data_IF_029746780428
#
_entry.id   IF_029746780428
#
_cell.length_a   1.000
_cell.length_b   1.000
_cell.length_c   1.000
_cell.angle_alpha   90.00
_cell.angle_beta   90.00
_cell.angle_gamma   90.00
#
_symmetry.space_group_name_H-M   'P 1'
#
loop_
_entity.id
_entity.type
_entity.pdbx_description
1 polymer ?
#
# COMPACT_ATOMS: atom_id res chain seq x y z
N UNK A 1 53.77 -38.60 -67.51
CA UNK A 1 52.92 -37.70 -67.25
C UNK A 1 52.64 -37.66 -65.56
N UNK A 2 52.72 -36.95 -64.37
CA UNK A 2 51.84 -36.80 -63.39
C UNK A 2 52.72 -35.51 -62.52
N UNK A 3 52.08 -34.18 -63.10
CA UNK A 3 52.77 -33.32 -61.59
C UNK A 3 51.76 -33.50 -60.99
N UNK A 4 52.50 -33.49 -59.31
CA UNK A 4 51.46 -33.39 -58.21
C UNK A 4 52.19 -31.90 -57.87
N UNK A 5 51.09 -31.24 -57.46
CA UNK A 5 51.04 -30.06 -57.14
C UNK A 5 50.41 -30.27 -54.96
N UNK A 6 51.19 -29.10 -54.55
CA UNK A 6 50.91 -29.07 -53.18
C UNK A 6 49.72 -28.36 -52.85
N UNK A 7 48.95 -28.36 -51.51
CA UNK A 7 48.06 -27.20 -51.25
C UNK A 7 48.48 -27.06 -49.76
N UNK A 8 49.33 -26.30 -49.31
CA UNK A 8 49.37 -25.54 -47.88
C UNK A 8 48.00 -24.32 -48.11
N UNK A 9 47.60 -24.49 -46.80
CA UNK A 9 46.80 -23.47 -45.65
C UNK A 9 46.29 -23.53 -44.38
N UNK A 10 46.04 -22.96 -43.87
CA UNK A 10 46.49 -23.11 -42.71
C UNK A 10 45.63 -23.02 -41.73
N UNK A 11 45.97 -23.72 -40.54
CA UNK A 11 46.41 -23.21 -38.73
C UNK A 11 45.48 -22.20 -38.15
N UNK A 12 44.51 -21.89 -37.30
CA UNK A 12 44.02 -21.41 -36.18
C UNK A 12 43.71 -19.81 -36.67
N UNK A 13 42.08 -19.58 -36.03
CA UNK A 13 41.60 -18.96 -35.19
C UNK A 13 40.68 -19.12 -33.82
N UNK A 14 41.54 -18.97 -32.33
CA UNK A 14 40.74 -19.31 -31.77
C UNK A 14 39.96 -17.92 -31.69
N UNK A 15 38.53 -18.03 -31.43
CA UNK A 15 37.46 -16.92 -31.35
C UNK A 15 37.26 -17.03 -29.70
N UNK A 16 37.91 -15.95 -29.08
CA UNK A 16 37.74 -15.65 -27.59
C UNK A 16 36.76 -15.40 -27.62
N UNK A 17 35.65 -16.28 -27.12
CA UNK A 17 34.16 -15.69 -26.38
C UNK A 17 34.34 -14.83 -25.05
N UNK A 18 34.29 -13.66 -25.06
CA UNK A 18 34.45 -12.90 -24.34
C UNK A 18 33.16 -13.29 -23.11
N UNK A 19 33.57 -13.51 -21.93
CA UNK A 19 32.91 -13.84 -21.09
C UNK A 19 32.62 -12.41 -20.18
N UNK A 20 31.80 -11.68 -20.45
CA UNK A 20 31.36 -9.99 -20.24
C UNK A 20 29.77 -9.74 -19.98
N UNK A 21 29.06 -10.44 -20.24
CA UNK A 21 27.77 -9.92 -19.96
C UNK A 21 26.88 -9.78 -18.55
N UNK A 22 27.56 -10.24 -17.31
CA UNK A 22 27.12 -10.71 -16.17
C UNK A 22 27.21 -9.60 -15.19
N UNK A 23 28.66 -8.76 -15.41
CA UNK A 23 28.93 -7.74 -14.00
C UNK A 23 28.24 -6.66 -14.93
N UNK A 24 27.26 -6.59 -15.83
CA UNK A 24 27.18 -5.22 -16.42
C UNK A 24 25.20 -5.19 -16.11
N UNK A 25 24.83 -6.42 -15.80
CA UNK A 25 23.22 -6.54 -15.39
C UNK A 25 23.40 -6.24 -14.09
N UNK A 26 23.97 -6.48 -13.29
CA UNK A 26 23.76 -7.03 -11.93
C UNK A 26 23.70 -4.92 -11.31
N UNK A 27 24.75 -3.88 -11.90
CA UNK A 27 24.97 -2.83 -11.86
C UNK A 27 23.81 -2.23 -11.90
N UNK A 28 22.97 -2.25 -13.37
CA UNK A 28 22.28 -1.89 -13.52
C UNK A 28 20.26 -2.07 -12.79
N UNK A 29 20.75 -3.02 -12.68
CA UNK A 29 19.56 -3.61 -10.98
C UNK A 29 19.59 -2.98 -10.09
N UNK A 30 20.94 -2.96 -9.48
CA UNK A 30 20.78 -2.09 -8.20
C UNK A 30 20.20 -0.70 -8.55
N UNK A 31 21.02 -0.10 -9.61
CA UNK A 31 20.52 1.25 -9.34
C UNK A 31 19.57 1.70 -9.76
N UNK A 32 18.60 0.93 -10.64
CA UNK A 32 17.24 0.93 -10.21
C UNK A 32 16.48 0.78 -9.35
N UNK A 33 17.11 -0.13 -8.19
CA UNK A 33 16.21 -0.78 -7.08
C UNK A 33 16.80 0.81 -6.25
N UNK A 34 18.20 1.20 -6.40
CA UNK A 34 17.92 2.31 -5.94
C UNK A 34 17.00 3.71 -6.02
N UNK A 35 17.05 3.81 -6.86
CA UNK A 35 16.22 5.08 -7.52
C UNK A 35 14.90 4.69 -7.44
N UNK A 36 13.85 3.74 -7.63
CA UNK A 36 12.74 3.07 -6.78
C UNK A 36 12.68 3.74 -5.65
N UNK A 37 13.81 3.43 -4.74
CA UNK A 37 13.77 3.54 -3.05
C UNK A 37 13.98 5.46 -3.10
N UNK A 38 14.88 5.88 -3.40
CA UNK A 38 14.40 7.33 -3.41
C UNK A 38 13.27 7.94 -3.76
N UNK A 39 12.56 7.29 -4.99
CA UNK A 39 11.11 8.01 -4.95
C UNK A 39 10.80 7.60 -4.11
N UNK A 40 10.39 6.52 -3.42
CA UNK A 40 9.70 6.05 -2.65
C UNK A 40 9.28 6.92 -1.27
N UNK A 41 10.74 7.36 -1.03
CA UNK A 41 10.96 8.40 0.42
C UNK A 41 10.31 9.39 -0.38
N UNK A 42 10.79 10.07 -1.81
CA UNK A 42 9.72 11.51 -2.33
C UNK A 42 8.60 11.30 -1.98
N UNK A 43 7.59 10.22 -2.37
CA UNK A 43 6.76 10.34 -2.51
C UNK A 43 5.86 10.05 -1.01
N UNK A 44 6.83 9.69 0.15
CA UNK A 44 6.26 9.73 1.62
C UNK A 44 6.18 10.94 1.65
N UNK A 45 7.22 11.76 1.72
CA UNK A 45 6.99 13.43 1.93
C UNK A 45 5.80 13.95 1.39
N UNK A 46 5.49 13.81 -0.02
CA UNK A 46 4.63 14.55 -0.45
C UNK A 46 3.17 13.90 0.08
N UNK A 47 2.82 12.65 0.44
CA UNK A 47 1.60 12.18 1.07
C UNK A 47 2.07 12.24 2.70
N UNK A 48 3.00 13.00 3.34
CA UNK A 48 2.74 13.64 4.34
C UNK A 48 2.05 15.15 4.63
N UNK A 49 2.75 15.73 3.07
CA UNK A 49 2.47 17.23 3.25
C UNK A 49 1.07 17.44 3.11
N UNK A 50 0.14 16.17 1.89
CA UNK A 50 -0.74 16.44 1.34
C UNK A 50 -1.67 16.24 2.66
N UNK A 51 -1.52 15.00 4.07
CA UNK A 51 -1.91 14.94 5.05
C UNK A 51 -2.24 15.60 5.84
N UNK A 52 -1.20 16.52 6.34
CA UNK A 52 -0.63 17.79 7.25
C UNK A 52 -1.74 19.09 6.47
N UNK A 53 -3.02 19.02 7.10
CA UNK A 53 -4.03 20.39 6.23
C UNK A 53 -3.73 21.48 6.97
N UNK A 54 -3.26 21.50 8.36
CA UNK A 54 -2.51 23.37 8.95
C UNK A 54 -1.68 23.48 8.06
N UNK A 55 -0.74 22.56 7.61
CA UNK A 55 0.67 22.69 6.94
C UNK A 55 1.80 23.21 8.18
N UNK A 56 1.43 22.52 8.70
CA UNK A 56 2.72 23.12 10.38
C UNK A 56 3.91 22.09 10.76
N UNK A 57 4.19 20.99 9.78
CA UNK A 57 4.76 20.23 9.97
C UNK A 57 5.06 19.03 10.45
N UNK A 58 4.00 18.87 11.83
CA UNK A 58 3.28 17.44 12.25
C UNK A 58 1.81 17.07 11.62
N UNK A 59 1.55 15.70 11.86
CA UNK A 59 0.28 15.41 11.36
C UNK A 59 -0.34 15.10 12.50
N UNK A 60 -1.38 15.62 12.88
CA UNK A 60 -2.21 15.39 14.22
C UNK A 60 -3.17 14.35 13.50
N UNK A 61 -3.50 13.98 15.13
CA UNK A 61 -5.05 12.60 15.00
C UNK A 61 -6.26 13.01 13.81
N UNK A 62 -6.67 14.23 14.29
CA UNK A 62 -7.72 14.82 13.43
C UNK A 62 -7.61 15.08 11.94
N UNK A 63 -6.44 15.62 11.18
CA UNK A 63 -6.24 15.62 10.44
C UNK A 63 -6.20 14.63 9.35
N UNK A 64 -5.15 13.29 10.20
CA UNK A 64 -5.48 11.72 9.52
C UNK A 64 -7.13 11.55 9.57
N UNK A 65 -7.70 11.55 10.43
CA UNK A 65 -9.08 11.51 10.65
C UNK A 65 -10.13 12.11 9.49
N UNK A 66 -9.70 13.36 8.99
CA UNK A 66 -10.45 14.39 8.33
C UNK A 66 -10.59 13.50 6.98
N UNK A 67 -8.82 13.39 6.42
CA UNK A 67 -8.70 12.93 5.40
C UNK A 67 -8.95 11.68 4.44
N UNK A 68 -8.90 10.65 5.96
CA UNK A 68 -9.80 9.45 5.15
C UNK A 68 -11.18 9.59 5.17
N UNK A 69 -11.98 10.57 6.38
CA UNK A 69 -13.38 10.92 6.04
C UNK A 69 -13.17 10.87 4.58
N UNK A 70 -12.96 11.92 3.56
CA UNK A 70 -13.10 12.74 2.86
C UNK A 70 -12.58 11.63 1.72
N UNK A 71 -11.55 10.76 1.40
CA UNK A 71 -11.80 9.70 0.96
C UNK A 71 -12.97 8.36 0.74
N UNK A 72 -13.56 8.71 2.19
CA UNK A 72 -14.60 7.36 2.28
C UNK A 72 -16.08 8.21 1.39
N UNK A 73 -16.03 9.49 1.79
CA UNK A 73 -17.50 10.28 1.49
C UNK A 73 -17.18 9.80 -0.37
N UNK A 74 -15.83 10.33 -0.84
CA UNK A 74 -15.56 10.43 -2.06
C UNK A 74 -16.31 9.10 -3.26
N UNK A 75 -15.80 7.78 -2.26
CA UNK A 75 -16.00 6.41 -2.96
C UNK A 75 -17.18 6.05 -2.38
N UNK A 76 -17.61 6.12 -1.53
CA UNK A 76 -18.97 5.77 -0.62
C UNK A 76 -20.47 6.63 -0.66
N UNK A 77 -20.51 7.77 -0.87
CA UNK A 77 -20.78 9.31 -0.94
C UNK A 77 -21.35 9.39 0.37
N UNK A 78 -22.61 10.35 1.11
CA UNK A 78 -22.72 10.03 2.34
C UNK A 78 -23.79 9.31 2.82
N UNK A 79 -24.68 8.63 2.48
CA UNK A 79 -25.21 7.53 2.88
C UNK A 79 -24.54 5.83 2.92
N UNK A 80 -23.45 5.55 2.81
CA UNK A 80 -22.31 4.65 2.63
C UNK A 80 -21.59 4.98 3.42
N UNK A 81 -21.38 6.17 4.31
CA UNK A 81 -20.12 6.71 5.13
C UNK A 81 -20.40 6.90 6.48
N UNK A 82 -19.62 5.96 7.44
CA UNK A 82 -20.39 5.93 8.65
C UNK A 82 -18.86 6.51 9.23
N UNK A 83 -19.07 8.01 9.45
CA UNK A 83 -18.02 8.65 10.22
C UNK A 83 -18.04 8.12 11.26
N UNK A 84 -18.46 7.90 12.14
CA UNK A 84 -17.88 7.36 13.45
C UNK A 84 -17.32 6.02 13.35
N UNK A 85 -17.19 5.11 12.82
CA UNK A 85 -16.55 4.14 12.55
C UNK A 85 -15.23 4.52 12.26
N UNK A 86 -15.13 5.49 10.83
CA UNK A 86 -13.93 5.79 10.47
C UNK A 86 -12.99 6.69 11.45
N UNK A 87 -13.46 7.44 12.10
CA UNK A 87 -12.98 7.71 13.53
C UNK A 87 -12.27 7.24 14.34
N UNK A 88 -13.22 6.02 14.85
CA UNK A 88 -12.77 5.13 15.45
C UNK A 88 -11.63 4.15 15.63
N UNK A 89 -11.67 3.68 14.18
CA UNK A 89 -10.70 3.11 13.47
C UNK A 89 -8.83 4.24 13.12
N UNK A 90 -9.80 5.07 12.92
CA UNK A 90 -8.39 6.18 13.07
C UNK A 90 -7.62 6.71 14.42
N UNK A 91 -8.48 6.95 15.13
CA UNK A 91 -8.21 7.43 16.31
C UNK A 91 -7.10 6.38 16.76
N UNK A 92 -7.95 4.64 16.60
CA UNK A 92 -7.07 3.78 17.25
C UNK A 92 -5.75 3.51 16.47
N UNK A 93 -6.17 3.22 15.33
CA UNK A 93 -4.47 3.22 14.15
C UNK A 93 -3.92 4.36 14.96
N UNK A 94 -3.74 5.80 14.97
CA UNK A 94 -2.85 6.79 15.23
C UNK A 94 -2.21 6.37 16.28
N UNK A 95 -3.42 6.51 18.30
CA UNK A 95 -2.61 5.69 18.81
C UNK A 95 -1.63 4.72 18.64
N UNK A 96 -1.86 3.13 18.10
CA UNK A 96 -1.00 2.14 18.12
C UNK A 96 0.03 2.52 17.74
N UNK A 97 -0.21 3.00 16.74
CA UNK A 97 1.06 3.04 15.64
C UNK A 97 2.37 4.44 15.43
N UNK A 98 1.32 5.25 15.62
CA UNK A 98 2.04 6.79 15.21
C UNK A 98 2.53 7.71 16.89
N UNK A 99 1.37 7.45 17.82
CA UNK A 99 1.58 8.08 19.31
C UNK A 99 0.49 7.70 20.07
N UNK A 100 0.95 7.20 21.33
CA UNK A 100 -0.08 6.32 22.21
C UNK A 100 -0.80 7.29 23.06
N UNK A 101 -0.11 8.57 23.17
CA UNK A 101 -1.31 9.85 23.54
C UNK A 101 -1.48 10.49 22.47
N UNK A 102 -1.68 10.32 21.51
CA UNK A 102 -2.30 10.61 20.00
C UNK A 102 -2.41 12.22 19.65
N UNK A 103 -0.44 12.27 20.67
CA UNK A 103 0.11 14.25 20.04
C UNK A 103 0.62 13.89 18.62
N UNK A 104 0.88 14.90 18.37
CA UNK A 104 0.76 15.30 16.53
C UNK A 104 2.80 14.79 16.55
N UNK A 105 2.33 14.20 15.29
CA UNK A 105 3.71 13.41 15.10
C UNK A 105 4.39 14.06 13.97
N UNK A 106 5.91 14.39 13.92
CA UNK A 106 6.38 14.84 12.58
C UNK A 106 7.18 13.88 11.68
N UNK A 107 7.43 14.33 10.48
CA UNK A 107 7.36 13.18 9.42
C UNK A 107 8.11 11.76 9.80
N UNK A 108 8.91 11.77 10.43
CA UNK A 108 10.06 11.14 10.73
C UNK A 108 9.24 10.00 11.43
N UNK A 109 8.49 10.11 12.12
CA UNK A 109 7.79 8.77 12.78
C UNK A 109 6.32 8.57 11.45
N UNK A 110 6.38 9.87 10.87
CA UNK A 110 5.27 8.90 10.07
C UNK A 110 5.91 8.17 8.85
N UNK A 111 6.86 8.69 7.92
CA UNK A 111 7.53 7.90 7.25
C UNK A 111 7.69 6.49 7.98
N UNK A 112 8.61 6.34 9.15
CA UNK A 112 8.90 5.10 9.60
C UNK A 112 7.48 3.73 9.85
N UNK A 113 6.53 4.52 9.87
CA UNK A 113 5.37 4.09 10.18
C UNK A 113 4.82 3.30 9.23
N UNK A 114 4.33 4.15 7.95
CA UNK A 114 4.27 3.79 6.20
C UNK A 114 5.16 3.56 5.51
N UNK A 115 6.52 3.62 6.00
CA UNK A 115 7.32 2.28 5.27
C UNK A 115 7.36 0.96 5.64
N UNK A 116 6.97 0.65 7.19
CA UNK A 116 6.19 -0.65 7.65
C UNK A 116 5.02 -1.11 7.09
N UNK A 117 4.10 -0.20 6.56
CA UNK A 117 2.69 -0.39 6.31
C UNK A 117 3.30 -0.97 4.65
N UNK A 118 4.03 -0.35 4.00
CA UNK A 118 4.70 -0.31 2.09
C UNK A 118 5.18 -2.23 2.88
N UNK A 119 5.55 -2.31 3.49
CA UNK A 119 6.76 -3.86 3.26
C UNK A 119 5.92 -4.83 3.93
N UNK A 120 5.08 -4.38 4.81
CA UNK A 120 3.89 -5.63 4.84
C UNK A 120 3.06 -6.23 3.77
N UNK A 121 2.80 -5.28 3.27
CA UNK A 121 1.88 -5.26 1.97
C UNK A 121 2.65 -5.57 0.83
N UNK A 122 3.82 -5.18 0.46
CA UNK A 122 4.41 -5.60 -0.80
C UNK A 122 6.23 -5.03 -0.63
N UNK A 123 7.25 -5.74 -0.40
CA UNK A 123 8.19 -5.26 -0.33
C UNK A 123 8.86 -4.85 -1.50
N UNK A 124 8.70 -5.14 -2.30
CA UNK A 124 9.20 -4.52 -3.86
C UNK A 124 9.15 -3.27 -3.88
N UNK A 125 10.30 -2.31 -4.53
CA UNK A 125 9.81 -0.99 -4.03
C UNK A 125 9.42 -0.41 -5.20
N UNK A 126 9.26 -1.03 -6.47
CA UNK A 126 8.53 -0.47 -7.56
C UNK A 126 7.22 -0.92 -7.46
N UNK A 127 6.57 -1.63 -6.65
CA UNK A 127 4.86 -1.92 -5.99
C UNK A 127 4.69 -0.74 -5.38
N UNK A 128 5.53 -0.37 -4.31
CA UNK A 128 5.74 0.35 -2.99
C UNK A 128 5.77 2.17 -3.90
N UNK A 129 6.02 2.06 -4.87
CA UNK A 129 5.78 3.50 -5.93
C UNK A 129 4.52 3.38 -6.06
N UNK A 130 4.20 2.56 -6.81
CA UNK A 130 2.68 2.55 -7.52
C UNK A 130 1.09 2.83 -6.15
N UNK A 131 1.84 1.96 -5.24
CA UNK A 131 1.10 1.90 -4.30
C UNK A 131 0.81 3.51 -3.66
N UNK A 132 1.78 4.26 -3.44
CA UNK A 132 2.29 5.54 -2.94
C UNK A 132 1.47 6.63 -4.07
N UNK A 133 2.19 6.24 -5.42
CA UNK A 133 1.20 7.32 -5.86
C UNK A 133 -0.50 7.20 -6.42
N UNK A 134 -0.83 5.92 -5.93
CA UNK A 134 -2.62 5.85 -5.45
C UNK A 134 -2.78 6.80 -4.28
N UNK A 135 -2.21 6.40 -3.40
CA UNK A 135 -1.98 6.76 -2.14
C UNK A 135 -2.48 9.13 -2.34
N UNK A 136 -1.33 8.82 -2.98
CA UNK A 136 -1.48 10.63 -3.07
C UNK A 136 -2.94 11.24 -4.21
N UNK A 137 -3.14 10.27 -4.98
CA UNK A 137 -4.39 10.85 -5.98
C UNK A 137 -5.45 10.76 -4.71
N UNK A 138 -5.60 9.85 -4.00
CA UNK A 138 -6.88 9.38 -2.71
C UNK A 138 -6.69 10.86 -1.79
N UNK A 139 -5.34 11.29 -1.60
CA UNK A 139 -5.05 12.51 -0.67
C UNK A 139 -5.53 13.73 -1.49
N UNK A 140 -4.83 14.13 -2.42
CA UNK A 140 -5.20 15.33 -3.65
C UNK A 140 -6.91 14.93 -3.75
N UNK A 141 -7.59 13.95 -3.90
CA UNK A 141 -9.04 14.14 -3.94
C UNK A 141 -9.83 14.73 -2.64
N UNK A 142 -9.49 14.03 -1.41
CA UNK A 142 -9.68 14.13 -0.46
C UNK A 142 -9.67 15.55 0.06
N UNK A 143 -8.10 16.26 -0.09
CA UNK A 143 -7.96 17.74 0.08
C UNK A 143 -9.21 18.20 -0.82
N UNK A 144 -9.37 17.74 -2.19
CA UNK A 144 -10.01 18.69 -3.15
C UNK A 144 -11.36 18.99 -2.71
N UNK A 145 -11.78 17.53 -1.79
CA UNK A 145 -13.51 17.11 -1.60
C UNK A 145 -13.94 18.48 -0.42
N UNK A 146 -12.62 19.29 0.37
CA UNK A 146 -13.00 19.88 1.33
C UNK A 146 -13.85 21.63 0.48
N UNK A 147 -13.87 21.45 -0.60
CA UNK A 147 -14.28 22.98 -1.40
C UNK A 147 -15.90 22.25 -1.75
N UNK A 148 -16.26 20.91 -1.60
CA UNK A 148 -17.47 20.57 -2.40
C UNK A 148 -18.76 20.68 -0.97
N UNK A 149 -19.53 22.13 -0.89
CA UNK A 149 -20.27 22.54 0.27
C UNK A 149 -21.14 21.12 0.50
N UNK A 150 -21.14 20.56 -0.77
CA UNK A 150 -22.39 18.96 -0.27
C UNK A 150 -21.49 18.11 0.60
N UNK A 151 -20.23 17.84 0.80
CA UNK A 151 -18.93 16.86 1.00
C UNK A 151 -18.60 17.87 2.77
N UNK A 152 -19.05 18.95 2.86
CA UNK A 152 -18.66 19.61 4.37
C UNK A 152 -19.44 19.00 5.34
N UNK A 153 -18.51 19.26 6.20
CA UNK A 153 -19.16 19.11 7.89
C UNK A 153 -18.51 20.46 8.76
N UNK A 154 -19.24 20.80 9.63
CA UNK A 154 -18.94 21.48 11.04
C UNK A 154 -17.58 21.42 11.70
N UNK A 155 -17.03 20.67 11.60
CA UNK A 155 -15.60 20.21 12.01
C UNK A 155 -14.33 20.42 10.74
N UNK A 156 -15.09 20.49 10.06
CA UNK A 156 -13.80 21.07 8.66
C UNK A 156 -12.99 22.19 8.82
N UNK A 157 -14.18 22.79 9.67
CA UNK A 157 -13.74 24.43 9.99
C UNK A 157 -12.28 24.95 10.47
N UNK A 158 -11.75 23.92 11.18
CA UNK A 158 -10.53 24.32 11.59
C UNK A 158 -8.91 24.24 10.38
N UNK A 159 -9.99 23.70 9.17
CA UNK A 159 -8.81 23.05 8.00
C UNK A 159 -8.69 23.96 7.33
N UNK A 160 -10.66 24.58 7.02
CA UNK A 160 -10.34 25.58 5.95
C UNK A 160 -9.74 26.48 5.69
N UNK A 161 -9.67 27.42 6.58
CA UNK A 161 -8.77 28.76 6.17
C UNK A 161 -7.53 28.26 6.01
N UNK A 162 -6.43 27.36 6.63
CA UNK A 162 -5.47 27.33 5.66
C UNK A 162 -5.51 26.39 4.59
N UNK A 163 -6.41 25.88 3.87
CA UNK A 163 -6.48 25.06 2.52
C UNK A 163 -6.71 26.20 1.74
N UNK A 164 -7.26 27.59 2.20
CA UNK A 164 -7.73 28.04 1.55
C UNK A 164 -6.54 29.40 1.63
N UNK A 165 -5.97 29.66 1.86
CA UNK A 165 -4.53 30.88 2.64
C UNK A 165 -3.87 30.41 1.44
N UNK A 166 -3.38 29.55 1.04
CA UNK A 166 -2.63 29.90 -0.64
C UNK A 166 -2.72 30.30 -1.81
N UNK A 167 -3.14 31.45 -1.56
CA UNK A 167 -3.59 32.22 -2.85
C UNK A 167 -3.16 33.73 -2.54
N UNK A 168 -2.01 34.17 -2.74
CA UNK A 168 -1.74 35.07 -3.17
C UNK A 168 -0.69 34.91 -4.13
N UNK A 169 -1.34 34.70 -5.37
CA UNK A 169 0.08 35.17 -6.41
C UNK A 169 0.12 33.97 -7.88
N UNK A 170 -1.08 33.26 -7.95
CA UNK A 170 -0.85 31.69 -9.00
C UNK A 170 -1.16 33.02 -10.15
N UNK A 171 -0.46 33.20 -11.39
CA UNK A 171 -1.00 33.76 -12.88
C UNK A 171 -2.28 32.50 -13.22
N UNK A 172 -2.62 33.14 -13.88
CA UNK A 172 -4.20 33.31 -14.49
C UNK A 172 -3.52 32.34 -16.07
N UNK A 173 -3.52 30.72 -15.77
CA UNK A 173 -3.46 30.13 -16.83
C UNK A 173 -4.96 30.17 -17.60
N UNK A 174 -5.14 31.06 -18.45
CA UNK A 174 -6.55 30.70 -19.42
C UNK A 174 -6.67 29.32 -19.57
N UNK A 175 -7.22 28.74 -19.00
CA UNK A 175 -7.98 27.05 -19.24
C UNK A 175 -8.89 28.00 -19.83
N UNK A 176 -9.29 27.36 -21.25
CA UNK A 176 -10.21 27.42 -22.01
C UNK A 176 -11.34 26.10 -21.86
N UNK A 177 -12.46 26.65 -21.75
CA UNK A 177 -13.58 25.95 -21.75
C UNK A 177 -13.91 24.44 -22.51
N UNK A 178 -13.94 23.48 -21.59
CA UNK A 178 -14.22 22.43 -22.61
C UNK A 178 -14.97 22.70 -23.11
N UNK A 179 -14.63 22.00 -24.62
CA UNK A 179 -15.65 21.84 -25.75
C UNK A 179 -16.54 20.77 -25.89
N UNK A 180 -17.70 20.94 -25.91
CA UNK A 180 -18.77 19.87 -25.41
C UNK A 180 -18.27 18.66 -25.86
N UNK A 181 -18.56 17.08 -24.70
CA UNK A 181 -18.85 15.71 -24.70
C UNK A 181 -20.15 15.96 -25.81
N UNK A 182 -20.18 15.00 -26.90
CA UNK A 182 -21.00 14.75 -27.72
C UNK A 182 -21.96 13.36 -26.89
N UNK A 183 -23.09 13.58 -26.21
CA UNK A 183 -24.00 13.08 -25.48
C UNK A 183 -24.30 11.43 -26.04
N UNK A 184 -23.67 10.54 -25.01
CA UNK A 184 -23.60 9.00 -25.96
C UNK A 184 -23.18 8.00 -25.30
N UNK A 185 -22.07 8.32 -24.68
CA UNK A 185 -21.29 7.16 -24.36
C UNK A 185 -21.47 7.17 -22.36
N UNK A 186 -22.11 6.13 -22.07
CA UNK A 186 -22.24 5.25 -21.05
C UNK A 186 -21.10 4.40 -21.28
N UNK A 187 -19.94 4.68 -20.34
CA UNK A 187 -19.46 2.98 -20.01
C UNK A 187 -19.71 2.35 -18.95
N UNK A 188 -20.07 1.30 -19.49
CA UNK A 188 -20.64 0.46 -18.44
C UNK A 188 -19.26 -0.27 -17.86
N UNK A 189 -18.98 0.76 -16.90
CA UNK A 189 -17.42 0.40 -16.17
C UNK A 189 -18.48 -0.40 -15.03
N UNK A 190 -18.05 -1.76 -15.02
CA UNK A 190 -18.19 -2.52 -13.82
C UNK A 190 -17.43 -1.97 -12.93
N UNK A 191 -18.29 -1.41 -11.57
CA UNK A 191 -17.37 -0.77 -10.72
C UNK A 191 -16.85 -2.06 -9.51
N UNK A 192 -15.78 -2.34 -9.81
CA UNK A 192 -15.51 -3.35 -8.84
C UNK A 192 -14.83 -2.01 -8.06
N UNK A 193 -15.27 -1.88 -6.73
CA UNK A 193 -14.67 -0.88 -5.79
C UNK A 193 -13.07 -1.35 -5.44
N UNK A 194 -12.23 0.22 -5.77
CA UNK A 194 -11.03 0.09 -5.99
C UNK A 194 -10.75 0.71 -4.04
N UNK A 195 -10.27 -0.62 -3.35
CA UNK A 195 -9.77 -0.45 -1.98
C UNK A 195 -9.22 0.84 -1.61
N UNK A 196 -9.21 1.66 -1.13
CA UNK A 196 -8.93 3.15 -0.04
C UNK A 196 -8.13 2.46 0.34
N UNK A 197 -7.18 3.35 0.37
CA UNK A 197 -6.27 3.68 1.65
C UNK A 197 -6.25 2.62 3.03
N UNK A 198 -7.63 3.00 3.74
CA UNK A 198 -7.66 2.78 4.39
C UNK A 198 -8.07 0.93 4.19
N UNK A 199 -8.66 0.07 3.12
CA UNK A 199 -8.58 -1.15 3.01
C UNK A 199 -7.35 -1.50 2.92
N UNK A 200 -6.43 -0.70 2.53
CA UNK A 200 -5.02 -1.33 2.14
C UNK A 200 -4.33 -1.45 3.30
N UNK A 201 -4.37 -0.21 4.28
CA UNK A 201 -3.83 0.15 5.73
C UNK A 201 -4.62 -1.33 6.60
N UNK A 202 -5.98 -1.38 6.68
CA UNK A 202 -6.64 -2.41 7.19
C UNK A 202 -6.24 -3.85 6.77
N UNK A 203 -5.99 -3.93 5.27
CA UNK A 203 -5.04 -5.76 5.35
C UNK A 203 -4.19 -5.66 5.69
N UNK A 204 -2.75 -4.75 5.84
CA UNK A 204 -1.78 -4.80 6.21
C UNK A 204 -1.67 -5.01 7.82
N UNK A 205 -3.03 -4.26 8.18
CA UNK A 205 -3.19 -4.90 9.94
C UNK A 205 -3.65 -6.18 10.01
N UNK A 206 -4.50 -6.87 9.09
CA UNK A 206 -5.58 -8.04 9.12
C UNK A 206 -4.13 -8.92 8.94
N UNK A 207 -3.00 -8.73 8.22
CA UNK A 207 -2.07 -9.59 7.77
C UNK A 207 -0.54 -9.82 8.96
N UNK A 208 -1.07 -9.36 10.00
CA UNK A 208 -0.27 -9.41 11.55
C UNK A 208 -0.85 -9.49 12.58
N UNK A 209 -0.99 -10.98 13.05
CA UNK A 209 -1.45 -11.85 14.05
C UNK A 209 -0.13 -12.42 13.96
N UNK A 210 0.61 -12.34 15.12
CA UNK A 210 1.76 -12.59 15.67
C UNK A 210 2.72 -12.86 14.34
N UNK A 211 3.10 -12.02 13.56
CA UNK A 211 3.99 -12.68 12.53
C UNK A 211 3.46 -13.29 11.13
N UNK A 212 2.30 -13.91 11.71
CA UNK A 212 2.06 -14.81 10.13
C UNK A 212 0.71 -13.93 8.98
N UNK A 213 1.11 -14.38 8.23
CA UNK A 213 0.32 -13.91 6.84
C UNK A 213 -0.48 -15.08 6.19
N UNK A 214 -1.34 -14.73 5.29
CA UNK A 214 -1.98 -16.54 4.91
C UNK A 214 -0.90 -16.35 3.43
N UNK A 215 -0.38 -17.58 3.46
CA UNK A 215 0.34 -18.24 2.61
C UNK A 215 1.64 -18.32 3.69
N UNK A 216 1.51 -18.31 4.60
CA UNK A 216 2.82 -18.49 5.46
C UNK A 216 3.43 -19.77 5.57
N UNK A 217 4.37 -20.55 5.88
CA UNK A 217 5.25 -22.22 5.89
C UNK A 217 5.11 -21.84 7.25
N UNK A 218 4.20 -22.65 8.04
CA UNK A 218 4.48 -23.16 9.96
C UNK A 218 4.21 -24.33 10.09
N UNK A 219 4.97 -24.77 11.39
CA UNK A 219 4.46 -26.46 11.86
C UNK A 219 3.48 -26.39 12.25
N UNK A 220 2.71 -27.40 12.66
CA UNK A 220 1.70 -27.81 13.51
C UNK A 220 1.37 -29.16 13.82
N UNK A 221 1.04 -29.38 15.24
CA UNK A 221 1.31 -30.37 15.97
C UNK A 221 0.41 -31.31 15.92
N UNK A 222 0.98 -32.57 15.73
CA UNK A 222 -0.37 -33.91 14.93
C UNK A 222 -0.75 -34.58 16.11
N UNK A 223 -1.21 -34.46 17.22
CA UNK A 223 -1.66 -35.84 17.93
C UNK A 223 -1.54 -37.11 17.63
N UNK A 224 -2.85 -37.14 16.75
CA UNK A 224 -2.54 -38.78 16.19
C UNK A 224 -1.04 -39.35 15.96
N UNK A 225 -0.37 -38.34 14.97
CA UNK A 225 1.27 -39.34 14.48
C UNK A 225 2.04 -38.66 15.53
N UNK A 226 1.78 -37.88 17.00
CA UNK A 226 3.11 -37.45 17.74
C UNK A 226 4.17 -36.53 16.87
N UNK A 227 3.89 -36.27 16.01
CA UNK A 227 4.58 -35.20 15.33
C UNK A 227 4.25 -33.96 15.21
N UNK A 228 5.34 -33.36 14.59
CA UNK A 228 5.21 -31.67 14.03
C UNK A 228 5.56 -32.21 12.20
N UNK A 229 4.13 -31.39 11.97
CA UNK A 229 3.78 -31.36 10.34
C UNK A 229 4.50 -30.03 9.79
N UNK A 230 4.09 -30.07 8.17
CA UNK A 230 4.31 -28.60 7.70
C UNK A 230 2.86 -28.25 7.50
N UNK A 231 2.61 -26.89 7.62
CA UNK A 231 1.50 -26.43 7.24
C UNK A 231 1.42 -25.39 6.78
N UNK A 232 0.47 -24.42 5.97
CA UNK A 232 -0.03 -22.96 5.78
C UNK A 232 -0.87 -22.63 6.03
N UNK A 233 -0.69 -20.95 6.90
CA UNK A 233 -1.52 -20.13 6.64
C UNK A 233 -2.96 -20.34 5.44
N UNK A 234 -4.30 -20.69 6.24
CA UNK A 234 -5.15 -20.34 4.83
C UNK A 234 -5.98 -19.06 4.95
N UNK A 235 -5.88 -18.98 6.47
CA UNK A 235 -6.61 -17.28 7.01
C UNK A 235 -5.74 -16.90 8.22
N UNK A 236 -6.05 -15.55 8.38
CA UNK A 236 -5.46 -14.84 9.96
C UNK A 236 -6.73 -14.12 9.96
N UNK A 237 -7.03 -14.08 11.41
CA UNK A 237 -7.84 -13.51 12.16
C UNK A 237 -7.83 -12.63 13.27
N UNK A 238 -7.49 -11.53 12.93
CA UNK A 238 -6.78 -10.07 13.42
C UNK A 238 -7.69 -9.90 14.82
N UNK A 239 -9.04 -9.80 14.68
CA UNK A 239 -10.33 -9.37 15.53
C UNK A 239 -11.50 -10.55 15.70
N UNK A 240 -11.93 -10.24 16.95
CA UNK A 240 -12.94 -11.24 17.39
C UNK A 240 -14.07 -11.46 15.79
N UNK A 241 -14.57 -12.24 14.92
CA UNK A 241 -15.31 -12.18 14.51
C UNK A 241 -16.24 -13.67 14.65
N UNK A 242 -17.15 -13.81 13.17
CA UNK A 242 -17.62 -15.39 12.75
C UNK A 242 -17.23 -15.46 11.88
N UNK A 243 -16.17 -17.27 11.64
CA UNK A 243 -16.34 -17.47 10.30
C UNK A 243 -16.61 -18.85 10.39
N UNK A 244 -17.30 -19.78 9.30
CA UNK A 244 -17.76 -21.05 8.90
C UNK A 244 -19.09 -21.42 10.42
N UNK A 245 -19.64 -20.33 10.24
CA UNK A 245 -20.46 -20.73 11.68
C UNK A 245 -20.07 -20.41 13.37
N UNK A 246 -18.67 -20.39 13.29
CA UNK A 246 -18.23 -20.66 14.66
C UNK A 246 -18.02 -18.80 15.04
N UNK A 247 -17.83 -18.84 16.45
CA UNK A 247 -16.84 -17.64 16.97
C UNK A 247 -15.35 -17.75 17.05
N UNK A 248 -14.96 -17.02 16.41
CA UNK A 248 -13.14 -17.19 16.58
C UNK A 248 -12.51 -15.87 17.07
N UNK A 249 -12.17 -16.37 17.95
CA UNK A 249 -10.91 -14.79 18.64
C UNK A 249 -10.13 -14.24 17.95
N UNK A 250 -10.01 -13.14 18.22
CA UNK A 250 -8.76 -12.17 18.20
C UNK A 250 -7.37 -12.88 17.85
N UNK A 251 -6.97 -13.17 16.70
CA UNK A 251 -5.41 -13.64 17.04
C UNK A 251 -5.57 -15.22 16.76
N UNK A 252 -6.68 -15.80 15.65
CA UNK A 252 -7.20 -17.18 15.57
C UNK A 252 -6.23 -17.24 14.25
N UNK A 253 -5.53 -18.44 13.31
CA UNK A 253 -5.21 -18.65 12.65
C UNK A 253 -5.81 -20.20 12.04
N UNK A 254 -6.48 -20.34 10.42
CA UNK A 254 -6.49 -21.26 9.94
C UNK A 254 -5.60 -22.25 9.25
N UNK A 255 -5.34 -22.89 9.18
CA UNK A 255 -3.94 -23.57 8.61
C UNK A 255 -3.99 -25.07 8.03
N UNK A 256 -3.86 -25.08 6.80
CA UNK A 256 -4.07 -26.56 6.39
C UNK A 256 -2.81 -27.39 6.67
N UNK A 257 -2.69 -28.55 6.48
CA UNK A 257 -1.44 -29.46 7.06
C UNK A 257 -0.82 -30.29 5.93
N UNK A 258 0.49 -30.67 6.04
CA UNK A 258 0.45 -31.71 4.62
C UNK A 258 -0.28 -33.09 4.37
N UNK A 259 -0.71 -33.71 5.99
CA UNK A 259 -1.66 -34.24 5.78
C UNK A 259 -2.85 -33.92 5.05
N UNK A 260 -3.30 -33.00 4.55
CA UNK A 260 -4.33 -32.69 3.88
C UNK A 260 -5.64 -32.44 5.09
N UNK A 261 -5.06 -32.02 6.08
CA UNK A 261 -6.94 -31.50 6.73
C UNK A 261 -6.49 -29.86 7.57
N UNK A 262 -7.43 -29.89 8.13
CA UNK A 262 -7.33 -27.92 8.06
C UNK A 262 -7.93 -28.07 9.51
N UNK A 263 -7.03 -27.41 10.24
CA UNK A 263 -6.50 -27.00 11.52
C UNK A 263 -6.69 -25.09 12.11
N UNK A 264 -7.57 -25.24 13.66
CA UNK A 264 -7.44 -24.22 14.04
C UNK A 264 -6.56 -23.76 15.26
N UNK A 265 -5.59 -22.74 14.91
CA UNK A 265 -4.79 -22.35 16.37
C UNK A 265 -5.52 -21.27 17.00
N UNK A 266 -6.02 -21.36 18.08
CA UNK A 266 -5.95 -20.18 18.84
C UNK A 266 -5.10 -19.43 19.59
N UNK A 267 -4.90 -18.07 19.47
CA UNK A 267 -3.90 -17.57 20.18
C UNK A 267 -3.36 -18.17 21.59
N UNK A 268 -2.10 -17.86 21.84
CA UNK A 268 -1.49 -19.00 22.68
C UNK A 268 -1.06 -20.17 22.53
N UNK A 269 -1.25 -20.91 21.92
CA UNK A 269 -0.87 -22.62 21.30
C UNK A 269 -0.01 -22.65 20.69
#
# INVERSE_FOLDING_TARGET
>A
SSSGVRGDRPEQAQGGYASAPAARQTTAAADRKAAARARVESLLAELFRLQDLKADGVLDQEELIKVNEKISLLHYGKEGTDKVAIREKFRGIFREQLDPHGRPVPYAAFRDYMSQVLMDIDPSPDAQVMMLEQFIAEAESARAAFRFTSLNSESDAPFLAKLFETAPGSRAATSRPPQGLPVGYQPVVEHRPQMTMADRVARAEATAVEGFAKGDSLQVWSNSKGEWLDGTVLEVFPVDCQAEGYKVPAGSLKVSSSAGTTKWIMPGQ
#
